data_IF_989285973792
#
_entry.id   IF_989285973792
#
_cell.length_a   1.000
_cell.length_b   1.000
_cell.length_c   1.000
_cell.angle_alpha   90.00
_cell.angle_beta   90.00
_cell.angle_gamma   90.00
#
_symmetry.space_group_name_H-M   'P 1'
#
loop_
_entity.id
_entity.type
_entity.pdbx_description
1 polymer ?
#
# COMPACT_ATOMS: atom_id res chain seq x y z
N UNK A 1 30.73 -49.37 -67.06
CA UNK A 1 29.53 -48.34 -65.74
C UNK A 1 29.44 -47.56 -66.31
N UNK A 2 28.63 -46.62 -65.80
CA UNK A 2 27.22 -45.74 -66.15
C UNK A 2 26.56 -46.12 -66.74
N UNK A 3 25.37 -46.90 -66.27
CA UNK A 3 23.62 -46.67 -66.62
C UNK A 3 22.98 -47.16 -65.58
N UNK A 4 23.08 -46.80 -64.39
CA UNK A 4 22.41 -46.83 -63.29
C UNK A 4 22.10 -45.44 -62.76
N UNK A 5 22.57 -44.51 -62.85
CA UNK A 5 23.10 -43.41 -62.17
C UNK A 5 22.24 -42.09 -63.23
N UNK A 6 21.49 -42.46 -64.05
CA UNK A 6 20.48 -41.60 -65.01
C UNK A 6 19.48 -41.69 -64.50
N UNK A 7 19.17 -43.12 -64.35
CA UNK A 7 17.47 -43.46 -64.13
C UNK A 7 17.30 -43.17 -62.51
N UNK A 8 18.09 -42.96 -61.49
CA UNK A 8 17.88 -42.13 -59.63
C UNK A 8 17.85 -41.04 -60.06
N UNK A 9 18.87 -40.24 -60.98
CA UNK A 9 18.59 -38.69 -60.85
C UNK A 9 17.13 -38.29 -61.73
N UNK A 10 16.86 -38.94 -63.09
CA UNK A 10 15.56 -38.55 -63.37
C UNK A 10 14.84 -38.74 -63.05
N UNK A 11 14.26 -39.68 -61.73
CA UNK A 11 13.25 -40.15 -60.46
C UNK A 11 13.42 -38.92 -59.25
N UNK A 12 14.93 -38.39 -58.84
CA UNK A 12 14.48 -37.53 -57.62
C UNK A 12 14.67 -36.12 -58.40
N UNK A 13 14.13 -35.66 -59.58
CA UNK A 13 13.69 -34.29 -60.30
C UNK A 13 12.30 -34.71 -60.53
N UNK A 14 11.87 -35.86 -61.07
CA UNK A 14 10.30 -35.99 -61.34
C UNK A 14 9.85 -36.05 -59.66
N UNK A 15 10.42 -36.25 -58.45
CA UNK A 15 9.60 -36.55 -57.56
C UNK A 15 9.73 -34.54 -56.75
N UNK A 16 11.32 -34.06 -57.47
CA UNK A 16 10.94 -32.83 -56.66
C UNK A 16 10.41 -31.57 -57.68
N UNK A 17 9.90 -31.90 -59.10
CA UNK A 17 8.53 -31.22 -59.66
C UNK A 17 7.49 -31.24 -58.82
N UNK A 18 7.53 -32.39 -58.23
CA UNK A 18 5.67 -33.04 -58.06
C UNK A 18 5.57 -32.01 -56.59
N UNK A 19 6.40 -32.21 -55.58
CA UNK A 19 6.48 -31.81 -54.43
C UNK A 19 6.45 -30.25 -54.32
N UNK A 20 7.23 -29.59 -55.53
CA UNK A 20 7.17 -28.21 -55.57
C UNK A 20 6.15 -27.52 -56.20
N UNK A 21 5.27 -28.68 -57.24
CA UNK A 21 3.98 -28.71 -57.71
C UNK A 21 2.77 -28.44 -56.45
N UNK A 22 2.98 -29.29 -55.49
CA UNK A 22 1.99 -29.82 -54.58
C UNK A 22 2.45 -28.67 -53.80
N UNK A 23 3.12 -27.37 -53.17
CA UNK A 23 3.74 -26.62 -52.50
C UNK A 23 2.65 -25.71 -53.08
N UNK A 24 3.37 -25.35 -54.55
CA UNK A 24 2.63 -23.97 -55.28
C UNK A 24 1.60 -24.36 -54.94
N UNK A 25 0.78 -25.82 -55.49
CA UNK A 25 -0.83 -25.26 -55.11
C UNK A 25 -1.79 -25.51 -54.12
N UNK A 26 -0.93 -25.36 -52.94
CA UNK A 26 -1.21 -25.13 -51.40
C UNK A 26 -1.07 -23.63 -51.28
N UNK A 27 -0.18 -23.19 -51.50
CA UNK A 27 -0.16 -21.75 -51.44
C UNK A 27 -1.00 -20.83 -52.27
N UNK A 28 -1.33 -21.31 -53.74
CA UNK A 28 -2.23 -20.88 -54.56
C UNK A 28 -3.60 -21.53 -54.17
N UNK A 29 -3.90 -22.18 -52.83
CA UNK A 29 -5.16 -22.60 -52.60
C UNK A 29 -5.23 -21.62 -51.41
N UNK A 30 -3.89 -21.60 -50.86
CA UNK A 30 -4.12 -20.47 -49.51
C UNK A 30 -4.97 -18.88 -49.96
N UNK A 31 -3.63 -18.46 -50.79
CA UNK A 31 -3.73 -16.96 -51.33
C UNK A 31 -5.46 -17.22 -52.14
N UNK A 32 -5.79 -17.90 -52.74
CA UNK A 32 -7.54 -17.83 -52.82
C UNK A 32 -8.46 -17.90 -52.14
N UNK A 33 -8.08 -18.84 -51.14
CA UNK A 33 -8.85 -18.65 -49.33
C UNK A 33 -8.61 -17.09 -48.96
N UNK A 34 -7.43 -16.53 -48.55
CA UNK A 34 -7.28 -14.97 -48.06
C UNK A 34 -8.06 -14.37 -49.48
N UNK A 35 -7.88 -14.14 -50.84
CA UNK A 35 -9.09 -13.59 -51.69
C UNK A 35 -9.85 -13.82 -51.55
N UNK A 36 -10.55 -15.15 -51.24
CA UNK A 36 -12.11 -15.24 -51.16
C UNK A 36 -12.85 -14.44 -49.92
N UNK A 37 -11.81 -14.78 -48.86
CA UNK A 37 -11.80 -13.79 -46.86
C UNK A 37 -11.89 -12.75 -47.13
N UNK A 38 -11.34 -12.04 -48.42
CA UNK A 38 -11.39 -10.55 -48.42
C UNK A 38 -12.52 -10.18 -49.64
N UNK A 39 -12.58 -11.08 -50.47
CA UNK A 39 -13.45 -10.72 -50.72
C UNK A 39 -14.86 -10.64 -50.45
N UNK A 40 -15.24 -11.72 -49.84
CA UNK A 40 -16.34 -12.18 -49.05
C UNK A 40 -16.49 -11.05 -47.94
N UNK A 41 -15.29 -10.25 -47.67
CA UNK A 41 -15.26 -8.36 -46.61
C UNK A 41 -15.72 -7.51 -47.13
N UNK A 42 -15.56 -7.78 -49.08
CA UNK A 42 -15.39 -6.27 -49.47
C UNK A 42 -16.87 -6.09 -49.96
N UNK A 43 -18.18 -5.62 -48.78
CA UNK A 43 -19.13 -5.38 -49.29
C UNK A 43 -19.13 -3.70 -49.09
N UNK A 44 -19.95 -3.02 -50.52
CA UNK A 44 -19.56 -2.04 -50.45
C UNK A 44 -20.80 -1.51 -49.72
N UNK A 45 -20.70 -0.87 -48.89
CA UNK A 45 -21.70 -0.14 -47.86
C UNK A 45 -22.17 0.87 -48.45
N UNK A 46 -23.55 0.54 -48.47
CA UNK A 46 -24.78 1.62 -48.83
C UNK A 46 -24.97 2.57 -47.92
N UNK A 47 -25.17 3.41 -47.83
CA UNK A 47 -25.80 4.60 -46.87
C UNK A 47 -27.13 3.79 -46.13
N UNK A 48 -26.70 4.25 -44.66
CA UNK A 48 -27.49 3.79 -44.42
C UNK A 48 -29.01 4.73 -44.60
N UNK A 49 -30.39 3.90 -44.83
CA UNK A 49 -31.45 4.25 -44.48
C UNK A 49 -32.00 5.11 -43.86
N UNK A 50 -30.87 5.65 -42.62
CA UNK A 50 -30.99 6.31 -41.49
C UNK A 50 -30.32 7.69 -41.24
N UNK A 51 -30.87 8.17 -42.85
CA UNK A 51 -30.35 9.87 -42.82
C UNK A 51 -31.76 10.32 -42.30
N UNK A 52 -31.60 11.17 -41.18
CA UNK A 52 -33.04 11.92 -40.51
C UNK A 52 -34.21 12.12 -41.03
N UNK A 53 -35.18 11.96 -40.81
CA UNK A 53 -36.30 12.52 -40.41
C UNK A 53 -36.84 12.58 -39.06
N UNK A 54 -36.81 14.11 -38.88
CA UNK A 54 -36.88 14.52 -37.12
C UNK A 54 -38.20 14.37 -36.31
N UNK A 55 -38.91 13.54 -36.59
CA UNK A 55 -40.07 13.05 -35.50
C UNK A 55 -40.27 11.62 -35.37
N UNK A 56 -39.36 10.90 -34.30
CA UNK A 56 -39.82 9.41 -33.63
C UNK A 56 -39.06 9.38 -32.10
N UNK A 57 -39.76 9.08 -31.40
CA UNK A 57 -39.38 9.18 -30.40
C UNK A 57 -38.41 7.84 -30.58
N UNK A 58 -37.02 8.24 -29.83
CA UNK A 58 -36.22 7.18 -29.61
C UNK A 58 -36.67 7.28 -28.23
N UNK A 59 -36.82 5.99 -27.28
CA UNK A 59 -36.63 5.56 -25.65
C UNK A 59 -34.90 5.98 -25.42
N UNK A 60 -34.96 7.16 -25.29
CA UNK A 60 -33.95 7.40 -24.52
C UNK A 60 -33.64 6.88 -23.37
N UNK A 61 -32.56 6.60 -22.84
CA UNK A 61 -32.19 5.69 -22.08
C UNK A 61 -32.86 6.60 -20.78
N UNK A 62 -33.58 6.32 -20.19
CA UNK A 62 -34.32 7.26 -19.28
C UNK A 62 -33.47 7.14 -18.10
N UNK A 63 -32.64 7.13 -18.01
CA UNK A 63 -31.15 7.50 -16.98
C UNK A 63 -30.77 8.99 -17.48
N UNK A 64 -31.09 9.97 -17.08
CA UNK A 64 -30.25 11.30 -16.95
C UNK A 64 -28.71 10.57 -16.41
N UNK A 65 -27.71 10.95 -17.10
CA UNK A 65 -26.41 10.72 -16.94
C UNK A 65 -26.87 11.59 -15.49
N UNK A 66 -26.18 10.86 -14.24
CA UNK A 66 -26.36 11.00 -12.94
C UNK A 66 -25.55 12.32 -12.86
N UNK A 67 -26.17 13.55 -12.62
CA UNK A 67 -25.41 14.74 -12.14
C UNK A 67 -24.16 14.59 -11.37
N UNK A 68 -24.33 13.95 -10.46
CA UNK A 68 -23.23 13.05 -9.32
C UNK A 68 -22.04 12.00 -9.64
N UNK A 69 -22.28 11.51 -11.13
CA UNK A 69 -21.57 10.74 -11.29
C UNK A 69 -19.83 11.10 -11.71
N UNK A 70 -19.10 10.85 -11.34
CA UNK A 70 -17.93 11.48 -11.20
C UNK A 70 -17.37 11.85 -12.21
N UNK A 71 -16.99 12.95 -13.12
CA UNK A 71 -16.29 13.32 -14.41
C UNK A 71 -14.84 13.07 -14.10
N UNK A 72 -14.07 11.81 -14.90
CA UNK A 72 -12.43 11.00 -14.51
C UNK A 72 -11.63 12.37 -15.31
N UNK A 73 -11.08 12.93 -14.91
CA UNK A 73 -9.22 13.13 -15.38
C UNK A 73 -8.04 12.54 -15.15
N UNK A 74 -6.81 12.77 -15.91
CA UNK A 74 -5.99 11.89 -15.57
C UNK A 74 -4.91 12.69 -14.47
N UNK A 75 -4.56 11.76 -13.92
CA UNK A 75 -2.70 12.21 -12.78
C UNK A 75 -1.86 11.04 -13.89
N UNK A 76 -0.61 11.89 -13.74
CA UNK A 76 0.34 11.10 -14.43
C UNK A 76 1.16 10.41 -13.09
N UNK A 77 1.39 9.48 -12.98
CA UNK A 77 2.23 8.37 -12.26
C UNK A 77 3.26 7.95 -12.73
N UNK A 78 4.54 8.22 -11.97
CA UNK A 78 5.68 7.46 -12.39
C UNK A 78 5.77 6.28 -12.24
N UNK A 79 6.15 5.35 -13.42
CA UNK A 79 6.34 4.02 -13.50
C UNK A 79 7.01 3.15 -11.69
N UNK A 80 7.60 3.53 -10.92
CA UNK A 80 8.10 3.45 -9.97
C UNK A 80 7.34 3.61 -8.96
N UNK A 81 6.67 4.76 -8.90
CA UNK A 81 5.31 4.41 -7.84
C UNK A 81 3.98 3.45 -7.67
N UNK A 82 3.96 2.54 -8.50
CA UNK A 82 3.52 1.07 -8.25
C UNK A 82 4.18 0.54 -6.69
N UNK A 83 5.48 1.03 -6.25
CA UNK A 83 5.90 0.26 -5.26
C UNK A 83 5.85 1.30 -4.10
N UNK A 84 4.95 2.00 -4.01
CA UNK A 84 4.24 3.07 -2.86
C UNK A 84 2.70 2.76 -2.74
N UNK A 85 2.88 3.25 -1.38
CA UNK A 85 1.16 3.77 -0.95
C UNK A 85 0.51 2.15 0.10
N UNK A 86 -0.41 2.61 0.61
CA UNK A 86 -1.01 1.98 1.60
C UNK A 86 -1.04 0.31 1.23
N UNK A 87 -1.57 0.31 0.05
CA UNK A 87 -1.90 -1.21 -0.75
C UNK A 87 -0.88 -2.19 -0.86
N UNK A 88 0.81 -1.61 -1.15
CA UNK A 88 1.54 -2.12 -1.33
C UNK A 88 1.73 -3.72 -0.52
N UNK A 89 1.42 -4.71 -1.70
CA UNK A 89 2.04 -6.21 -0.91
C UNK A 89 3.42 -6.14 -0.88
N UNK A 90 3.87 -6.88 -0.43
CA UNK A 90 5.04 -7.00 -0.21
C UNK A 90 5.70 -8.63 0.93
N UNK A 91 6.06 -9.21 -0.03
CA UNK A 91 5.98 -10.81 0.33
C UNK A 91 7.01 -11.32 0.12
N UNK A 92 7.40 -12.93 -0.05
CA UNK A 92 8.56 -13.57 -0.44
C UNK A 92 8.54 -13.59 -2.45
N UNK A 93 7.10 -13.01 -2.98
CA UNK A 93 6.97 -13.23 -4.36
C UNK A 93 6.88 -11.54 -5.03
N UNK A 94 7.08 -10.49 -3.46
CA UNK A 94 6.73 -9.23 -4.13
C UNK A 94 7.75 -8.25 -3.26
N UNK A 95 9.10 -8.11 -3.51
CA UNK A 95 9.83 -7.09 -2.91
C UNK A 95 9.75 -5.87 -2.51
N UNK A 96 10.05 -5.52 -1.86
CA UNK A 96 10.15 -3.82 -1.18
C UNK A 96 11.77 -3.27 -1.84
N UNK A 97 11.55 -2.19 -2.69
CA UNK A 97 13.04 -1.80 -3.15
C UNK A 97 13.36 -0.59 -2.81
N UNK A 98 12.52 0.21 -2.29
CA UNK A 98 11.95 1.50 -2.08
C UNK A 98 13.17 2.27 -0.62
N UNK A 99 14.00 3.05 -0.05
CA UNK A 99 14.75 3.41 0.64
C UNK A 99 15.56 5.08 0.60
N UNK A 100 14.79 5.65 0.73
CA UNK A 100 15.18 6.98 1.53
C UNK A 100 13.82 7.99 1.69
N UNK A 101 12.43 7.81 1.27
CA UNK A 101 11.82 9.14 0.51
C UNK A 101 10.80 8.40 1.96
N UNK A 102 10.56 7.73 2.99
CA UNK A 102 9.20 8.06 3.69
C UNK A 102 9.60 8.43 4.73
N UNK A 103 7.97 9.52 5.16
CA UNK A 103 7.47 9.84 6.17
C UNK A 103 7.72 9.52 7.14
N UNK A 104 9.04 9.18 7.55
CA UNK A 104 9.18 8.04 8.78
C UNK A 104 8.55 9.36 10.53
N UNK A 105 8.05 8.76 11.35
CA UNK A 105 8.10 9.59 12.26
C UNK A 105 8.62 8.59 13.88
N UNK A 106 9.34 8.81 14.57
CA UNK A 106 9.68 8.77 15.79
C UNK A 106 8.18 8.14 17.03
N UNK A 107 8.10 7.32 17.10
CA UNK A 107 6.99 6.82 18.10
C UNK A 107 6.65 7.46 19.32
N UNK A 108 7.70 6.65 20.21
CA UNK A 108 8.27 7.73 21.78
C UNK A 108 8.29 9.39 21.66
N UNK A 109 8.94 10.10 20.55
CA UNK A 109 8.34 11.08 20.71
C UNK A 109 7.03 11.66 20.18
N UNK A 110 6.68 11.80 19.33
CA UNK A 110 5.08 11.40 19.10
C UNK A 110 4.24 11.52 20.69
N UNK A 111 4.59 9.91 21.14
CA UNK A 111 3.67 9.87 22.02
C UNK A 111 3.91 10.90 23.03
N UNK A 112 4.87 11.18 23.42
CA UNK A 112 5.26 12.12 24.84
C UNK A 112 4.69 13.68 24.32
N UNK A 113 4.49 14.15 22.85
CA UNK A 113 3.89 15.34 22.28
C UNK A 113 2.52 15.08 22.95
N UNK A 114 2.22 14.05 22.25
CA UNK A 114 0.61 13.31 22.76
C UNK A 114 -0.08 13.82 23.93
N UNK A 115 1.25 13.41 24.94
CA UNK A 115 0.91 13.22 26.39
C UNK A 115 -0.09 12.01 26.69
N UNK A 116 0.37 10.77 25.74
CA UNK A 116 -0.30 9.55 25.55
C UNK A 116 0.82 8.35 26.17
N UNK A 117 0.37 7.80 27.31
CA UNK A 117 1.26 7.26 28.27
C UNK A 117 0.55 5.77 28.87
N UNK A 118 -0.23 5.08 28.17
CA UNK A 118 -1.00 3.90 28.12
C UNK A 118 -0.34 2.54 27.36
N UNK A 119 1.13 3.01 26.82
CA UNK A 119 2.18 2.92 26.05
C UNK A 119 2.88 2.93 25.75
N UNK A 120 4.95 2.54 25.10
CA UNK A 120 5.22 3.00 24.50
C UNK A 120 5.85 2.29 23.44
N UNK A 121 7.18 2.53 22.42
CA UNK A 121 7.90 1.44 21.97
C UNK A 121 8.87 0.98 22.94
N UNK A 122 9.47 -0.31 22.49
CA UNK A 122 10.12 -1.04 23.26
C UNK A 122 11.64 -0.25 23.56
N UNK A 123 12.03 0.40 22.20
CA UNK A 123 13.21 1.91 22.17
C UNK A 123 13.49 3.03 21.53
N UNK A 124 14.12 3.57 22.36
CA UNK A 124 14.01 5.33 20.96
C UNK A 124 14.48 4.74 19.74
N UNK A 125 14.51 5.79 18.88
CA UNK A 125 14.64 5.32 17.61
C UNK A 125 13.55 4.61 16.83
N UNK A 126 12.68 4.08 17.84
CA UNK A 126 11.35 3.43 17.01
C UNK A 126 10.60 4.02 15.54
N UNK A 127 10.47 4.18 14.53
CA UNK A 127 10.31 4.75 13.68
C UNK A 127 8.73 3.90 12.95
N UNK A 128 7.85 5.04 12.28
CA UNK A 128 6.88 4.42 11.45
C UNK A 128 6.41 5.62 10.72
N UNK A 129 5.58 5.14 9.62
CA UNK A 129 5.20 5.91 8.72
C UNK A 129 4.04 7.17 9.21
N UNK A 130 3.98 8.45 8.91
CA UNK A 130 3.45 9.49 9.99
C UNK A 130 1.80 9.33 9.41
N UNK A 131 1.40 8.16 8.41
CA UNK A 131 -0.24 8.10 8.28
C UNK A 131 -0.57 7.04 9.13
N UNK A 132 0.56 6.14 9.63
CA UNK A 132 0.39 4.88 10.49
C UNK A 132 -0.01 5.10 11.94
N UNK A 133 1.00 5.77 12.72
CA UNK A 133 1.08 6.71 13.53
C UNK A 133 -0.44 6.94 14.42
N UNK A 134 -1.27 7.67 13.85
CA UNK A 134 -2.27 8.14 14.74
C UNK A 134 -3.44 6.98 14.88
N UNK A 135 -3.22 6.13 13.54
CA UNK A 135 -4.19 4.59 12.95
C UNK A 135 -4.07 3.74 14.71
N UNK A 136 -2.22 3.65 14.42
CA UNK A 136 -1.46 2.43 15.61
C UNK A 136 -2.12 3.30 17.27
N UNK A 137 -2.11 4.43 17.51
CA UNK A 137 -2.26 5.25 18.47
C UNK A 137 -4.08 5.06 19.36
N UNK A 138 -4.35 5.29 18.28
CA UNK A 138 -5.94 5.41 18.32
C UNK A 138 -6.19 3.62 18.96
N UNK A 139 -6.05 3.01 17.76
CA UNK A 139 -6.49 1.43 18.14
C UNK A 139 -5.87 1.17 19.86
N UNK A 140 -4.45 1.29 20.33
CA UNK A 140 -3.91 0.80 21.43
C UNK A 140 -4.91 1.32 22.68
N UNK A 141 -4.98 3.08 22.28
CA UNK A 141 -5.75 4.01 23.43
C UNK A 141 -6.87 3.47 23.54
N UNK A 142 -7.71 3.00 23.11
CA UNK A 142 -9.31 2.40 22.73
C UNK A 142 -9.13 1.66 23.66
N UNK A 143 -8.47 0.33 23.29
CA UNK A 143 -7.92 -1.15 24.12
C UNK A 143 -7.68 -0.64 25.64
N UNK A 144 -6.92 0.27 25.75
CA UNK A 144 -6.49 0.94 27.28
C UNK A 144 -8.05 1.41 27.85
N UNK A 145 -8.20 2.16 27.19
CA UNK A 145 -9.32 2.41 27.55
C UNK A 145 -10.68 1.55 28.15
N UNK A 146 -10.73 0.67 27.31
CA UNK A 146 -11.59 -0.36 27.91
C UNK A 146 -11.35 -1.66 28.89
N UNK A 147 -9.65 -1.70 28.64
CA UNK A 147 -9.37 -3.35 29.49
C UNK A 147 -8.40 -2.71 30.78
N UNK A 148 -8.06 -1.13 30.80
CA UNK A 148 -7.11 -0.52 31.87
C UNK A 148 -5.38 -1.60 32.02
N UNK A 149 -5.39 -1.80 30.61
CA UNK A 149 -4.24 -2.61 30.24
C UNK A 149 -2.99 -1.76 29.40
N UNK A 150 -1.92 -1.75 30.44
CA UNK A 150 -0.69 -0.56 30.08
C UNK A 150 0.49 -1.53 29.74
N UNK A 151 0.06 -2.99 29.74
CA UNK A 151 1.24 -3.93 29.42
C UNK A 151 1.88 -3.68 27.65
N UNK A 152 1.05 -2.70 26.88
CA UNK A 152 1.69 -3.03 25.89
C UNK A 152 2.43 -2.46 25.39
N UNK A 153 3.23 -2.95 24.49
CA UNK A 153 4.53 -2.04 23.69
C UNK A 153 4.75 -2.32 22.35
N UNK A 154 4.99 -1.43 21.54
CA UNK A 154 6.04 -1.30 20.14
C UNK A 154 6.68 -2.11 20.33
N UNK A 155 7.11 -3.20 19.90
CA UNK A 155 7.91 -4.44 20.14
C UNK A 155 9.05 -4.48 18.65
N UNK A 156 8.06 -3.85 17.35
CA UNK A 156 8.36 -4.09 16.21
C UNK A 156 7.65 -2.96 15.37
N UNK A 157 8.82 -2.32 14.77
CA UNK A 157 8.47 -0.80 13.65
C UNK A 157 9.22 -0.94 12.35
N UNK A 158 9.25 0.07 12.18
CA UNK A 158 10.11 0.58 10.82
C UNK A 158 11.80 -0.60 10.96
N UNK A 159 12.19 -1.32 9.78
CA UNK A 159 12.70 -1.58 9.79
C UNK A 159 13.84 -1.42 8.71
N UNK A 160 15.24 -1.26 8.55
CA UNK A 160 15.79 -1.03 7.23
C UNK A 160 16.29 -2.52 6.48
N UNK A 161 17.04 -1.99 5.66
CA UNK A 161 16.82 -3.59 4.98
C UNK A 161 18.33 -4.16 5.68
N UNK A 162 19.46 -3.61 5.71
CA UNK A 162 20.57 -3.98 5.94
C UNK A 162 20.58 -4.51 7.75
N UNK A 163 19.26 -4.01 8.43
CA UNK A 163 18.84 -4.82 9.76
C UNK A 163 18.56 -5.62 9.08
N UNK A 164 17.08 -5.91 8.26
CA UNK A 164 16.67 -7.00 8.64
C UNK A 164 17.39 -7.78 7.83
N UNK A 165 18.67 -7.96 6.90
CA UNK A 165 19.44 -8.81 6.68
C UNK A 165 20.06 -9.10 7.60
N UNK A 166 20.62 -8.38 8.85
CA UNK A 166 20.93 -9.15 10.29
C UNK A 166 20.36 -9.84 10.77
N UNK A 167 19.20 -9.64 10.74
CA UNK A 167 18.16 -10.32 11.75
C UNK A 167 17.97 -11.82 10.44
N UNK A 168 17.91 -11.81 9.42
CA UNK A 168 17.22 -12.98 8.88
C UNK A 168 18.53 -13.75 8.70
N UNK A 169 20.11 -13.50 8.96
CA UNK A 169 21.65 -14.17 9.08
C UNK A 169 21.68 -14.52 10.47
N UNK A 170 20.79 -13.90 11.53
CA UNK A 170 21.28 -14.12 12.92
C UNK A 170 19.87 -15.68 13.28
N UNK A 171 18.88 -15.65 12.12
CA UNK A 171 18.02 -16.83 12.66
C UNK A 171 18.39 -18.27 11.84
N UNK A 172 19.13 -17.97 10.70
CA UNK A 172 19.72 -19.37 9.95
C UNK A 172 21.13 -19.60 10.55
N UNK A 173 21.52 -18.47 11.19
CA UNK A 173 22.86 -19.18 12.38
C UNK A 173 22.75 -19.94 13.64
N UNK A 174 21.32 -19.60 13.77
CA UNK A 174 21.03 -20.27 15.53
C UNK A 174 20.30 -21.33 14.88
N UNK A 175 19.16 -21.46 14.21
CA UNK A 175 18.56 -22.24 13.61
C UNK A 175 19.69 -23.83 12.56
N UNK A 176 20.67 -23.03 11.77
CA UNK A 176 21.06 -24.15 10.75
C UNK A 176 20.40 -24.22 9.79
N UNK A 177 19.86 -23.74 9.88
CA UNK A 177 18.37 -24.20 8.15
C UNK A 177 19.22 -23.11 6.99
N UNK A 178 18.70 -23.55 6.05
CA UNK A 178 18.88 -22.91 4.48
C UNK A 178 17.88 -21.56 4.26
N UNK A 179 16.85 -22.04 4.85
CA UNK A 179 16.31 -20.31 4.83
C UNK A 179 14.95 -20.13 5.92
N UNK A 180 15.13 -19.22 6.26
CA UNK A 180 14.23 -19.10 7.67
C UNK A 180 12.50 -18.68 7.10
N UNK A 181 11.66 -19.46 8.38
CA UNK A 181 10.55 -19.78 8.28
C UNK A 181 10.05 -18.47 9.27
N UNK A 182 10.74 -17.72 10.28
CA UNK A 182 10.28 -16.82 11.33
C UNK A 182 10.34 -15.58 11.01
N UNK A 183 11.86 -15.11 9.94
CA UNK A 183 12.02 -13.93 9.91
C UNK A 183 12.31 -13.75 7.75
N UNK A 184 10.99 -12.77 7.88
CA UNK A 184 11.47 -12.25 5.89
C UNK A 184 12.42 -12.27 5.48
N UNK A 185 12.55 -12.35 4.24
CA UNK A 185 13.89 -12.21 3.35
C UNK A 185 13.93 -10.81 3.54
N UNK A 186 14.96 -10.22 3.42
CA UNK A 186 15.21 -8.86 3.61
C UNK A 186 14.34 -8.36 1.79
N UNK A 187 13.96 -6.94 2.21
CA UNK A 187 13.32 -7.06 0.94
C UNK A 187 11.75 -7.33 0.83
N UNK A 188 11.49 -8.70 1.48
CA UNK A 188 10.39 -9.35 1.90
C UNK A 188 9.67 -8.58 3.30
N UNK A 189 10.06 -8.45 3.95
CA UNK A 189 9.44 -7.68 5.13
C UNK A 189 8.68 -6.34 5.16
N UNK A 190 7.46 -6.64 5.63
CA UNK A 190 6.43 -5.44 5.86
C UNK A 190 7.01 -4.36 6.49
N UNK A 191 7.78 -4.27 7.66
CA UNK A 191 8.67 -4.05 8.09
C UNK A 191 9.37 -2.83 7.56
N UNK A 192 9.91 -3.25 6.55
CA UNK A 192 10.52 -2.35 5.50
C UNK A 192 9.86 -1.28 4.78
N UNK A 193 8.92 -0.90 5.09
CA UNK A 193 8.62 -0.13 3.91
C UNK A 193 7.33 0.72 5.27
N UNK A 194 7.88 0.60 6.58
CA UNK A 194 7.13 1.20 7.76
C UNK A 194 5.39 1.21 7.69
N UNK A 195 4.74 0.51 7.38
CA UNK A 195 3.03 0.27 7.15
C UNK A 195 2.72 -0.72 8.49
N UNK A 196 3.92 -1.61 8.98
CA UNK A 196 3.62 -2.47 9.86
C UNK A 196 3.75 -2.70 11.17
N UNK A 197 3.83 -2.60 12.07
CA UNK A 197 3.83 -3.15 13.69
C UNK A 197 3.64 -4.29 14.55
N UNK A 198 4.65 -4.45 15.22
CA UNK A 198 4.45 -5.80 16.13
C UNK A 198 4.43 -5.10 17.82
N UNK A 199 3.06 -5.94 18.70
CA UNK A 199 2.98 -5.48 19.92
C UNK A 199 3.65 -7.00 20.11
N UNK A 200 4.22 -6.46 21.82
CA UNK A 200 4.32 -7.08 22.76
C UNK A 200 3.92 -6.86 24.34
N UNK A 201 4.17 -7.48 25.12
CA UNK A 201 3.47 -6.97 26.50
C UNK A 201 5.03 -6.65 27.23
N UNK A 202 5.27 -5.57 28.11
CA UNK A 202 6.15 -5.20 28.37
C UNK A 202 6.83 -6.07 30.01
N UNK A 203 5.78 -7.10 30.05
CA UNK A 203 6.64 -8.06 31.45
C UNK A 203 7.01 -9.55 31.17
N UNK A 204 6.63 -10.05 30.40
CA UNK A 204 6.86 -11.49 29.96
C UNK A 204 7.36 -11.26 28.17
N UNK A 205 7.33 -10.32 27.75
CA UNK A 205 7.65 -10.35 26.48
C UNK A 205 6.77 -11.30 25.28
N UNK A 206 5.51 -11.48 26.02
CA UNK A 206 4.67 -12.82 25.22
C UNK A 206 3.13 -11.85 25.16
N UNK A 207 3.00 -12.00 23.59
CA UNK A 207 1.93 -11.28 23.25
C UNK A 207 1.14 -12.53 22.56
N UNK A 208 0.27 -12.72 23.26
CA UNK A 208 -1.01 -14.08 22.27
C UNK A 208 -1.60 -13.83 21.50
N UNK A 209 -2.68 -12.29 21.93
CA UNK A 209 -4.00 -11.81 21.15
C UNK A 209 -4.92 -12.57 21.76
N UNK A 210 -4.85 -13.29 22.53
CA UNK A 210 -6.15 -14.04 23.30
C UNK A 210 -6.56 -13.27 24.37
N UNK A 211 -7.79 -13.93 24.86
CA UNK A 211 -8.50 -12.82 26.47
C UNK A 211 -8.95 -11.71 25.84
N UNK A 212 -8.02 -10.77 26.71
CA UNK A 212 -8.22 -9.33 26.05
C UNK A 212 -7.84 -8.91 25.01
N UNK A 213 -6.56 -9.09 24.79
CA UNK A 213 -6.16 -8.78 23.49
C UNK A 213 -6.87 -9.13 21.95
N UNK A 214 -7.38 -10.12 22.34
CA UNK A 214 -8.20 -10.41 20.99
C UNK A 214 -9.19 -9.26 20.92
N UNK A 215 -9.22 -8.35 21.50
CA UNK A 215 -9.82 -7.55 21.39
C UNK A 215 -9.09 -6.34 19.81
N UNK A 216 -7.98 -5.99 19.72
CA UNK A 216 -6.99 -5.63 18.86
C UNK A 216 -7.19 -6.27 17.76
N UNK A 217 -7.04 -7.89 17.32
CA UNK A 217 -7.28 -8.29 16.11
C UNK A 217 -9.00 -7.97 15.25
N UNK A 218 -9.62 -8.23 16.52
CA UNK A 218 -11.48 -7.94 15.87
C UNK A 218 -11.36 -6.13 15.65
N UNK A 219 -10.72 -5.61 16.48
CA UNK A 219 -10.91 -4.45 15.85
C UNK A 219 -10.49 -3.76 15.17
N UNK A 220 -9.22 -3.96 14.38
CA UNK A 220 -8.23 -3.01 14.12
C UNK A 220 -8.80 -2.46 12.89
N UNK A 221 -9.53 -3.14 11.86
CA UNK A 221 -9.86 -2.78 10.94
C UNK A 221 -10.80 -1.17 11.01
N UNK A 222 -11.49 -0.93 11.85
CA UNK A 222 -11.65 0.15 12.35
C UNK A 222 -10.58 1.87 12.46
N UNK A 223 -9.36 1.01 12.44
CA UNK A 223 -8.19 1.89 12.42
C UNK A 223 -7.83 1.79 11.04
N UNK A 224 -8.18 1.11 9.98
CA UNK A 224 -7.66 1.06 9.09
C UNK A 224 -6.27 -0.17 9.05
N UNK A 225 -6.34 -0.62 10.38
CA UNK A 225 -5.12 -1.96 10.49
C UNK A 225 -5.78 -3.60 10.10
N UNK A 226 -4.70 -4.51 9.97
CA UNK A 226 -5.36 -5.72 9.72
C UNK A 226 -4.51 -6.41 10.37
N UNK A 227 -4.96 -7.59 11.38
CA UNK A 227 -4.45 -8.89 11.65
C UNK A 227 -3.78 -9.18 10.79
N UNK A 228 -2.04 -9.44 10.03
CA UNK A 228 -1.81 -9.62 8.55
C UNK A 228 -1.98 -10.98 8.24
N UNK A 229 -1.19 -12.08 9.27
CA UNK A 229 -0.82 -13.15 8.87
C UNK A 229 -1.67 -14.08 9.82
N UNK A 230 -2.98 -14.68 9.64
CA UNK A 230 -4.03 -15.25 10.44
C UNK A 230 -3.61 -16.99 10.26
N UNK A 231 -3.56 -17.93 11.26
CA UNK A 231 -3.87 -19.59 10.90
C UNK A 231 -4.84 -19.56 9.78
N UNK A 232 -5.86 -19.11 9.47
CA UNK A 232 -6.55 -19.49 8.18
C UNK A 232 -5.99 -19.01 6.64
N UNK A 233 -5.38 -18.24 7.21
CA UNK A 233 -4.53 -17.62 5.92
C UNK A 233 -3.08 -17.81 5.56
N UNK A 234 -2.37 -18.63 6.36
CA UNK A 234 -1.46 -19.10 6.18
C UNK A 234 -0.41 -19.99 4.68
N UNK A 235 -1.78 -20.65 4.55
CA UNK A 235 -1.41 -21.43 3.11
C UNK A 235 -1.67 -20.08 2.21
N UNK A 236 -1.90 -19.14 1.85
CA UNK A 236 -2.01 -18.01 1.01
C UNK A 236 -0.39 -16.96 1.56
N UNK A 237 -0.57 -16.69 2.47
CA UNK A 237 0.23 -15.66 2.97
C UNK A 237 1.69 -16.67 3.05
N UNK A 238 2.11 -17.35 3.32
CA UNK A 238 3.06 -18.58 3.77
C UNK A 238 3.94 -17.86 4.91
N UNK A 239 3.24 -17.10 5.44
CA UNK A 239 3.84 -17.04 7.23
C UNK A 239 2.95 -17.49 8.04
N UNK A 240 3.45 -18.02 9.04
CA UNK A 240 2.99 -18.53 10.69
C UNK A 240 1.94 -17.32 11.02
N UNK A 241 1.38 -18.03 11.85
CA UNK A 241 0.12 -16.93 12.46
C UNK A 241 0.98 -16.19 13.45
N UNK A 242 0.69 -14.80 13.32
CA UNK A 242 1.59 -13.80 13.84
C UNK A 242 0.58 -12.87 15.07
N UNK A 243 0.21 -13.50 15.53
CA UNK A 243 -1.11 -11.85 16.68
C UNK A 243 -1.11 -11.08 16.79
N UNK A 244 0.29 -10.56 16.56
CA UNK A 244 1.27 -9.64 17.20
C UNK A 244 1.42 -8.67 15.68
N UNK A 245 1.31 -8.94 14.69
CA UNK A 245 1.47 -7.99 13.38
C UNK A 245 0.60 -7.35 13.19
N UNK A 246 0.70 -6.34 13.18
CA UNK A 246 -0.52 -5.41 12.37
C UNK A 246 -0.11 -5.14 11.28
N UNK A 247 -0.89 -4.94 10.27
CA UNK A 247 -0.58 -4.01 8.77
C UNK A 247 -1.27 -2.98 8.10
N UNK A 248 -1.33 -1.65 8.06
CA UNK A 248 -1.50 -0.41 8.01
C UNK A 248 -2.42 -0.74 6.25
N UNK A 249 -3.66 -0.62 5.97
CA UNK A 249 -3.87 -0.68 4.42
C UNK A 249 -5.17 0.57 4.81
N UNK A 250 -5.16 1.28 5.29
CA UNK A 250 -6.36 2.34 5.28
C UNK A 250 -7.93 1.77 5.60
N UNK A 251 -8.64 2.71 6.19
CA UNK A 251 -10.28 2.16 6.52
C UNK A 251 -11.31 1.53 5.83
N UNK A 252 -11.47 2.21 4.51
CA UNK A 252 -11.99 1.26 3.39
C UNK A 252 -11.41 -0.50 3.07
N UNK A 253 -10.45 -0.49 3.05
CA UNK A 253 -9.51 -1.51 3.00
C UNK A 253 -9.44 -2.46 4.14
N UNK A 254 -9.32 -1.93 5.22
CA UNK A 254 -9.40 -2.93 6.16
C UNK A 254 -10.30 -3.44 6.78
N UNK A 255 -11.52 -2.55 6.13
CA UNK A 255 -13.14 -2.72 6.74
C UNK A 255 -13.61 -3.79 5.60
N UNK A 256 -12.99 -3.90 4.66
CA UNK A 256 -13.68 -4.80 2.91
C UNK A 256 -13.33 -6.28 3.17
N UNK A 257 -11.96 -5.97 3.83
CA UNK A 257 -10.59 -7.15 4.15
C UNK A 257 -11.46 -8.21 5.58
N UNK A 258 -11.69 -7.47 5.89
CA UNK A 258 -12.17 -8.32 7.41
C UNK A 258 -13.65 -8.58 7.19
N UNK A 259 -14.60 -7.94 7.15
CA UNK A 259 -15.68 -8.54 6.62
C UNK A 259 -16.16 -9.44 5.30
N UNK A 260 -14.76 -9.92 4.61
CA UNK A 260 -14.91 -10.97 3.51
C UNK A 260 -13.89 -11.78 4.20
N UNK A 261 -13.50 -11.95 5.35
CA UNK A 261 -12.15 -12.57 5.26
C UNK A 261 -11.40 -13.07 4.63
N UNK A 262 -10.86 -11.56 4.21
CA UNK A 262 -9.51 -11.69 3.29
C UNK A 262 -8.06 -11.43 3.27
N UNK A 263 -7.57 -12.31 3.33
CA UNK A 263 -5.57 -11.59 3.40
C UNK A 263 -5.09 -10.16 1.96
N UNK A 264 -3.96 -9.70 2.46
CA UNK A 264 -3.77 -8.79 1.59
C UNK A 264 -3.58 -9.23 0.15
N UNK A 265 -2.70 -10.46 0.09
CA UNK A 265 -2.75 -10.88 -1.12
C UNK A 265 -4.38 -11.71 -1.76
N UNK A 266 -5.17 -11.82 -1.25
CA UNK A 266 -6.45 -12.41 -2.10
C UNK A 266 -7.47 -10.79 -2.28
N UNK A 267 -6.94 -9.70 -1.50
CA UNK A 267 -7.22 -8.57 -1.66
C UNK A 267 -7.11 -7.93 -2.92
N UNK A 268 -6.25 -8.11 -2.95
CA UNK A 268 -4.69 -7.78 -4.36
C UNK A 268 -5.15 -8.11 -5.51
N UNK A 269 -5.38 -9.57 -5.30
CA UNK A 269 -6.11 -9.73 -6.50
C UNK A 269 -7.04 -10.18 -7.12
N UNK A 270 -8.42 -9.95 -6.45
CA UNK A 270 -9.73 -9.51 -6.29
C UNK A 270 -9.89 -8.15 -6.97
N UNK A 271 -8.99 -7.11 -6.47
CA UNK A 271 -9.07 -6.12 -7.33
C UNK A 271 -8.48 -5.96 -8.65
N UNK A 272 -7.50 -6.86 -8.99
CA UNK A 272 -6.77 -7.08 -10.30
C UNK A 272 -8.01 -7.48 -10.89
N UNK A 273 -8.44 -8.79 -10.75
CA UNK A 273 -9.36 -9.74 -11.65
C UNK A 273 -10.76 -9.54 -11.32
N UNK A 274 -11.26 -8.31 -10.91
CA UNK A 274 -12.68 -8.42 -10.74
C UNK A 274 -12.94 -6.99 -10.99
N UNK A 275 -12.10 -6.13 -10.66
CA UNK A 275 -12.57 -4.42 -10.09
C UNK A 275 -11.06 -3.55 -11.12
N UNK A 276 -10.77 -3.76 -12.47
CA UNK A 276 -10.40 -2.98 -12.85
C UNK A 276 -11.31 -1.55 -13.30
N UNK A 277 -10.39 -0.63 -13.41
CA UNK A 277 -11.11 0.59 -14.05
C UNK A 277 -12.03 0.75 -15.37
N UNK A 278 -11.78 -0.22 -16.18
CA UNK A 278 -12.87 -0.59 -17.08
C UNK A 278 -14.09 -1.59 -17.20
N UNK A 279 -14.30 -2.13 -16.29
CA UNK A 279 -15.39 -2.54 -15.20
C UNK A 279 -16.04 -2.33 -14.18
N UNK A 280 -16.35 -3.36 -13.56
CA UNK A 280 -16.91 -2.75 -12.36
C UNK A 280 -16.59 -2.61 -10.69
N UNK A 281 -16.78 -1.84 -10.65
CA UNK A 281 -16.02 -0.95 -9.56
C UNK A 281 -16.49 -2.05 -8.21
N UNK A 282 -15.68 -1.36 -7.21
CA UNK A 282 -15.99 -2.32 -6.07
C UNK A 282 -16.28 -1.13 -4.49
N UNK A 283 -17.77 -1.40 -4.65
CA UNK A 283 -18.35 -0.33 -3.71
C UNK A 283 -18.37 -0.32 -2.15
N UNK A 284 -17.87 0.32 -1.36
CA UNK A 284 -17.58 -0.24 0.06
C UNK A 284 -18.12 0.53 0.91
N UNK A 285 -18.89 0.51 1.90
CA UNK A 285 -20.12 1.27 2.92
C UNK A 285 -19.33 0.66 4.13
N UNK A 286 -18.64 1.44 4.65
CA UNK A 286 -18.57 0.83 6.10
C UNK A 286 -19.44 1.11 7.53
N UNK A 287 -19.29 0.67 8.45
CA UNK A 287 -20.15 0.55 9.40
C UNK A 287 -20.47 2.09 10.17
N UNK A 288 -19.55 3.04 9.57
CA UNK A 288 -19.75 4.80 10.06
C UNK A 288 -21.00 5.19 8.64
N UNK A 289 -20.75 4.38 7.80
CA UNK A 289 -21.66 5.38 6.32
C UNK A 289 -20.78 5.64 5.26
N UNK A 290 -19.51 5.53 5.70
CA UNK A 290 -18.95 6.46 4.46
C UNK A 290 -18.73 5.28 3.47
N UNK A 291 -18.75 5.86 2.00
CA UNK A 291 -19.05 5.43 1.36
C UNK A 291 -17.84 5.38 -0.14
N UNK A 292 -16.93 4.35 -0.32
CA UNK A 292 -15.93 4.74 -1.36
C UNK A 292 -16.41 3.81 -2.13
N UNK A 293 -15.76 3.97 -3.13
CA UNK A 293 -15.41 3.56 -5.03
C UNK A 293 -14.08 3.00 -5.19
N UNK A 294 -13.78 1.74 -5.25
CA UNK A 294 -12.40 1.52 -5.27
C UNK A 294 -11.95 0.63 -6.79
N UNK A 295 -11.13 0.74 -7.55
CA UNK A 295 -10.83 0.58 -8.58
C UNK A 295 -9.30 0.10 -8.63
N UNK A 296 -8.67 -0.95 -9.32
CA UNK A 296 -7.55 -1.06 -10.19
C UNK A 296 -7.25 -0.52 -11.25
N UNK A 297 -6.29 -0.07 -11.74
CA UNK A 297 -5.23 0.51 -13.23
C UNK A 297 -4.28 -0.09 -13.69
N UNK A 298 -3.73 -0.92 -14.82
CA UNK A 298 -2.33 -1.37 -14.88
C UNK A 298 -1.94 0.04 -15.41
N UNK A 299 -0.32 -0.53 -14.79
CA UNK A 299 0.89 0.28 -15.20
C UNK A 299 0.99 0.52 -16.63
N UNK A 300 1.42 1.64 -17.39
CA UNK A 300 2.51 1.42 -18.11
C UNK A 300 3.21 1.10 -18.26
N UNK A 301 3.33 -0.17 -18.06
CA UNK A 301 5.30 -1.02 -18.85
C UNK A 301 6.02 -0.21 -19.60
N UNK A 302 5.58 0.42 -20.62
CA UNK A 302 6.16 0.62 -21.52
C UNK A 302 6.40 2.33 -21.92
N UNK A 303 6.11 3.10 -20.88
CA UNK A 303 6.31 4.45 -20.21
C UNK A 303 7.21 4.63 -19.14
N UNK A 304 7.78 6.00 -19.28
CA UNK A 304 8.42 6.53 -17.63
C UNK A 304 7.10 6.63 -16.55
N UNK A 305 5.66 6.64 -16.79
CA UNK A 305 4.70 7.12 -16.41
C UNK A 305 3.56 6.69 -16.87
N UNK A 306 2.60 6.43 -16.02
CA UNK A 306 0.92 6.13 -16.41
C UNK A 306 -0.04 7.21 -16.09
N UNK A 307 -0.69 7.55 -17.00
CA UNK A 307 -1.77 8.27 -16.51
C UNK A 307 -2.96 7.53 -16.37
N UNK A 308 -2.85 7.65 -15.03
CA UNK A 308 -4.17 7.08 -14.01
C UNK A 308 -5.37 7.45 -13.94
N UNK A 309 -6.64 7.31 -14.49
CA UNK A 309 -8.04 7.96 -14.51
C UNK A 309 -8.34 8.10 -12.66
N UNK A 310 -8.83 9.51 -12.58
CA UNK A 310 -9.55 9.94 -11.24
C UNK A 310 -10.34 11.05 -11.24
N UNK A 311 -11.14 10.81 -10.58
CA UNK A 311 -12.34 11.75 -10.40
C UNK A 311 -11.99 13.21 -10.40
N UNK A 312 -12.30 14.55 -10.83
CA UNK A 312 -12.08 15.76 -10.79
C UNK A 312 -12.82 16.22 -9.75
N UNK A 313 -13.95 16.11 -9.19
CA UNK A 313 -14.92 16.42 -7.88
C UNK A 313 -14.95 15.68 -6.52
N UNK A 314 -14.14 14.97 -6.67
CA UNK A 314 -14.35 13.52 -5.09
C UNK A 314 -12.97 13.79 -4.73
N UNK A 315 -12.70 13.82 -3.77
CA UNK A 315 -11.34 12.82 -3.18
C UNK A 315 -11.03 11.88 -3.60
N UNK A 316 -9.81 11.44 -3.59
CA UNK A 316 -9.54 9.99 -3.86
C UNK A 316 -8.01 10.21 -3.32
N UNK A 317 -7.27 8.60 -3.04
CA UNK A 317 -6.06 8.46 -2.46
C UNK A 317 -5.51 7.23 -3.87
N UNK A 318 -4.21 7.29 -4.01
CA UNK A 318 -3.85 6.55 -4.93
C UNK A 318 -2.48 5.42 -4.78
N UNK A 319 -2.44 4.45 -4.38
CA UNK A 319 -1.82 3.41 -4.23
C UNK A 319 -1.31 2.69 -5.37
N UNK A 320 0.41 2.28 -5.19
CA UNK A 320 0.71 0.88 -6.20
C UNK A 320 0.50 -0.27 -5.41
N UNK A 321 -0.03 -1.07 -5.66
CA UNK A 321 -0.50 -2.70 -5.07
C UNK A 321 1.40 -3.29 -5.19
N UNK A 322 2.40 -2.63 -5.54
CA UNK A 322 3.54 -3.62 -5.51
C UNK A 322 3.63 -4.95 -6.71
N UNK A 323 2.81 -4.89 -7.43
CA UNK A 323 2.60 -6.26 -8.35
C UNK A 323 3.15 -5.36 -9.97
N UNK A 324 1.94 -4.64 -10.36
CA UNK A 324 1.62 -4.39 -11.45
C UNK A 324 0.84 -3.15 -11.98
N UNK A 325 0.30 -2.27 -10.86
CA UNK A 325 0.00 -1.16 -11.13
C UNK A 325 -1.03 -0.59 -9.88
N UNK A 326 -1.75 0.10 -10.06
CA UNK A 326 -2.38 1.35 -9.05
C UNK A 326 -3.78 1.05 -8.67
N UNK A 327 -4.19 1.27 -7.14
CA UNK A 327 -5.76 1.20 -6.92
C UNK A 327 -5.62 2.42 -6.25
N UNK A 328 -6.98 2.93 -7.09
CA UNK A 328 -7.73 4.31 -6.54
C UNK A 328 -9.22 4.12 -5.92
N UNK A 329 -8.66 4.96 -4.51
CA UNK A 329 -10.02 4.78 -3.82
C UNK A 329 -10.70 6.34 -3.84
N UNK A 330 -11.71 6.06 -4.38
CA UNK A 330 -12.87 7.15 -4.17
C UNK A 330 -13.49 7.41 -3.13
N UNK A 331 -13.54 8.49 -2.53
CA UNK A 331 -14.34 8.93 -1.25
C UNK A 331 -15.47 9.49 -1.82
N UNK A 332 -16.62 9.02 -1.52
CA UNK A 332 -18.31 9.46 -2.51
C UNK A 332 -18.70 10.26 -1.39
N UNK A 333 -18.69 10.16 -0.58
CA UNK A 333 -19.56 10.45 0.99
C UNK A 333 -18.88 11.56 1.87
N UNK A 334 -17.43 12.08 1.86
CA UNK A 334 -16.67 13.10 2.30
C UNK A 334 -16.54 14.13 1.52
N UNK A 335 -17.77 15.08 2.79
CA UNK A 335 -17.87 16.35 2.32
C UNK A 335 -16.22 16.73 2.06
N UNK A 336 -14.89 17.55 0.92
CA UNK A 336 -14.02 17.87 1.24
C UNK A 336 -13.38 18.83 2.22
N UNK A 337 -12.96 18.57 3.43
CA UNK A 337 -12.73 19.19 3.95
C UNK A 337 -11.43 19.93 3.56
N UNK A 338 -11.59 20.54 2.65
CA UNK A 338 -10.88 21.98 2.81
C UNK A 338 -9.93 22.39 4.04
N UNK A 339 -9.09 21.97 4.44
CA UNK A 339 -8.40 23.29 5.33
C UNK A 339 -7.71 23.69 4.41
N UNK A 340 -7.86 24.74 4.58
CA UNK A 340 -7.40 26.09 4.12
C UNK A 340 -6.50 26.29 5.37
N UNK A 341 -5.25 26.47 4.32
CA UNK A 341 -4.06 27.02 4.65
C UNK A 341 -4.08 28.07 5.59
N UNK A 342 -4.02 28.24 6.76
CA UNK A 342 -4.26 29.60 7.79
C UNK A 342 -2.49 30.49 6.96
N UNK A 343 -2.66 30.84 6.05
CA UNK A 343 -1.62 31.37 5.88
C UNK A 343 -2.12 32.97 6.87
N UNK A 344 -1.82 33.20 7.89
CA UNK A 344 -1.81 34.26 8.83
C UNK A 344 -0.93 35.54 8.32
N UNK A 345 -1.81 36.69 7.99
CA UNK A 345 -0.88 38.05 7.94
C UNK A 345 -0.06 38.01 8.77
N UNK A 346 1.33 38.58 8.79
CA UNK A 346 2.65 39.21 9.46
C UNK A 346 1.77 39.94 10.28
N UNK A 347 1.31 40.33 11.02
CA UNK A 347 1.39 41.72 11.60
C UNK A 347 2.33 42.24 12.11
N UNK A 348 3.19 43.53 11.52
CA UNK A 348 4.37 43.91 11.78
C UNK A 348 4.39 45.34 13.08
N UNK A 349 4.35 45.14 13.87
CA UNK A 349 4.34 46.41 14.93
C UNK A 349 5.91 46.21 15.84
N UNK A 350 6.57 46.99 15.33
CA UNK A 350 7.73 47.34 16.03
C UNK A 350 7.57 48.17 17.14
N UNK A 351 8.27 47.90 18.24
CA UNK A 351 8.32 48.88 19.29
C UNK A 351 9.50 49.89 18.90
N UNK A 352 9.21 51.13 19.31
CA UNK A 352 10.21 52.18 19.44
C UNK A 352 10.84 52.22 20.60
N UNK A 353 12.37 52.18 20.48
CA UNK A 353 13.06 52.60 21.69
C UNK A 353 12.81 53.77 22.17
N UNK A 354 13.62 54.07 23.46
CA UNK A 354 13.27 55.47 24.47
C UNK A 354 14.61 55.01 25.20
N UNK A 355 15.16 55.69 25.39
CA UNK A 355 16.36 55.48 26.24
C UNK A 355 16.24 56.86 27.56
N UNK A 356 16.94 56.14 28.90
CA UNK A 356 17.03 57.41 29.51
C UNK A 356 17.79 56.72 30.73
N UNK A 357 19.06 56.90 30.66
CA UNK A 357 19.70 56.34 31.86
C UNK A 357 19.57 56.89 33.02
N UNK A 358 19.97 56.35 34.20
CA UNK A 358 20.84 56.61 35.02
C UNK A 358 20.93 55.71 36.36
N UNK A 359 22.27 55.51 36.57
CA UNK A 359 22.95 54.42 37.65
C UNK A 359 24.38 55.86 37.99
N UNK A 360 24.87 55.40 39.59
CA UNK A 360 24.74 54.02 40.52
C UNK A 360 25.08 54.01 41.49
N UNK A 361 25.26 52.85 42.80
CA UNK A 361 26.00 53.09 43.59
C UNK A 361 25.04 52.79 45.32
N UNK A 362 25.37 51.78 45.78
CA UNK A 362 26.18 51.51 46.84
C UNK A 362 25.65 49.90 47.47
N UNK A 363 27.16 49.19 47.60
CA UNK A 363 27.81 48.29 48.54
C UNK A 363 27.02 48.14 49.54
N UNK A 364 26.84 46.76 50.14
CA UNK A 364 27.08 46.55 51.61
C UNK A 364 27.45 45.04 51.80
N UNK A 365 29.13 44.50 51.74
CA UNK A 365 29.17 43.29 52.23
C UNK A 365 29.28 43.12 53.57
N UNK A 366 28.86 41.82 54.12
CA UNK A 366 30.08 41.37 55.03
C UNK A 366 29.49 40.02 56.14
N UNK A 367 29.15 38.93 54.89
CA UNK A 367 30.42 37.74 56.11
C UNK A 367 30.11 37.19 56.86
N UNK A 368 30.46 36.06 57.93
CA UNK A 368 30.31 35.10 58.04
C UNK A 368 30.19 34.03 59.34
N UNK A 369 29.67 32.87 59.45
CA UNK A 369 30.14 32.30 60.64
C UNK A 369 30.35 30.20 60.35
N UNK A 370 31.19 29.72 60.96
CA UNK A 370 31.54 28.26 60.47
C UNK A 370 30.55 26.81 60.68
N UNK A 371 30.51 26.12 59.92
CA UNK A 371 30.09 24.76 60.56
C UNK A 371 30.24 23.77 59.82
N UNK A 372 31.57 22.97 59.30
CA UNK A 372 30.87 21.39 59.16
C UNK A 372 31.86 20.12 59.88
N UNK A 373 32.00 18.84 59.28
CA UNK A 373 31.07 18.30 59.03
C UNK A 373 30.71 17.31 60.22
N UNK A 374 29.58 16.25 60.06
CA UNK A 374 29.74 15.10 60.41
C UNK A 374 28.67 13.73 59.95
N UNK A 375 29.15 12.87 59.25
CA UNK A 375 29.18 11.30 59.17
C UNK A 375 30.36 10.72 59.98
N UNK A 376 30.01 9.81 60.84
CA UNK A 376 29.60 8.28 60.13
C UNK A 376 28.65 7.28 60.94
N UNK A 377 27.73 6.50 60.27
CA UNK A 377 27.93 5.10 60.86
C UNK A 377 26.63 4.00 60.32
N UNK A 378 27.39 2.98 59.60
CA UNK A 378 26.80 1.78 59.22
C UNK A 378 26.61 0.90 60.51
N UNK A 379 25.21 0.48 60.42
CA UNK A 379 25.16 -0.86 60.89
C UNK A 379 23.73 -1.77 60.42
N UNK A 380 23.59 -2.94 59.81
CA UNK A 380 23.26 -4.31 60.23
C UNK A 380 21.72 -4.06 60.12
N UNK A 381 21.51 -4.85 59.11
CA UNK A 381 20.65 -6.00 59.53
C UNK A 381 20.37 -6.78 57.61
#
# INVERSE_FOLDING_TARGET
>A
MSKKNVSQESSIRRTKILVESIIACGILGISAYALKGAADRSQVVLPSQYAEDPTADIAVPTEAPDPDAPIFTTVSMPSEAIHSGDLILVNADHSYTQTGQEDLVDINELLNDAGITCFSAFEDGYTILRQVYQPMTAMISDYYNIYQDDTLTIYGSYRSNDFQQYLYDSDLAETGEEESTRVAKPGSSEHECGLAFDLSETVNYDYTGEGDQAWLGENCYHYGLILRYTEEKQPVTKIQPEPWHFRYVGNAHAFYMTKNNLCLEEYIDLLRNNHAYSGEHLIITDEGGSEYEVYWYAADGASETTEVPVPSNLAYDISGNNVDGFIVTIHRNTIPTFTADETQPADNETPADDTSADAPDSENEVSPEDGAPGEPEEEQQ
#
